data_IF_357183166201
#
_entry.id   IF_357183166201
#
_cell.length_a   1.000
_cell.length_b   1.000
_cell.length_c   1.000
_cell.angle_alpha   90.00
_cell.angle_beta   90.00
_cell.angle_gamma   90.00
#
_symmetry.space_group_name_H-M   'P 1'
#
loop_
_entity.id
_entity.type
_entity.pdbx_description
1 polymer ?
#
# COMPACT_ATOMS: atom_id res chain seq x y z
N UNK A 1 17.49 -1.41 15.49
CA UNK A 1 17.96 -0.88 15.76
C UNK A 1 19.77 -0.61 16.10
N UNK A 2 19.90 0.89 15.75
CA UNK A 2 21.51 0.97 16.11
C UNK A 2 21.90 2.22 17.27
N UNK A 3 23.10 2.26 17.57
CA UNK A 3 23.40 2.88 19.05
C UNK A 3 24.44 3.90 17.89
N UNK A 4 24.84 3.70 16.80
CA UNK A 4 26.21 4.78 16.17
C UNK A 4 25.35 5.44 15.15
N UNK A 5 25.30 7.05 15.46
CA UNK A 5 24.35 7.42 14.13
C UNK A 5 24.36 8.50 15.05
N UNK A 6 23.67 9.43 14.42
CA UNK A 6 23.02 10.94 14.56
C UNK A 6 21.96 10.80 15.82
N UNK A 7 21.28 9.63 15.80
CA UNK A 7 20.00 9.49 16.45
C UNK A 7 19.97 8.09 16.89
N UNK A 8 19.60 8.25 18.38
CA UNK A 8 19.55 6.76 19.15
C UNK A 8 18.52 5.94 18.91
N UNK A 9 18.55 4.81 18.39
CA UNK A 9 17.26 3.59 17.78
C UNK A 9 16.49 3.17 19.13
N UNK A 10 16.96 2.79 20.72
CA UNK A 10 16.55 3.19 21.49
C UNK A 10 15.56 3.98 22.18
N UNK A 11 16.28 4.88 21.95
CA UNK A 11 15.26 6.61 22.51
C UNK A 11 14.24 6.38 21.27
N UNK A 12 14.31 6.76 20.19
CA UNK A 12 13.50 6.67 19.37
C UNK A 12 12.29 5.80 19.35
N UNK A 13 12.58 4.48 19.49
CA UNK A 13 11.68 3.41 20.12
C UNK A 13 11.28 3.98 21.01
N UNK A 14 11.42 4.00 22.38
CA UNK A 14 11.22 4.01 23.70
C UNK A 14 9.74 5.30 23.55
N UNK A 15 10.21 6.64 22.76
CA UNK A 15 9.42 7.67 22.89
C UNK A 15 8.39 7.76 21.41
N UNK A 16 8.47 6.01 21.02
CA UNK A 16 7.38 6.06 20.01
C UNK A 16 5.66 5.90 20.63
N UNK A 17 4.46 6.70 20.34
CA UNK A 17 3.77 6.94 21.02
C UNK A 17 3.04 5.60 21.11
N UNK A 18 3.52 4.27 19.95
CA UNK A 18 2.36 3.09 19.91
C UNK A 18 3.93 1.93 20.79
N UNK A 19 4.55 2.50 21.17
CA UNK A 19 5.48 1.23 22.26
C UNK A 19 4.92 0.26 22.18
N UNK A 20 3.35 0.31 22.98
CA UNK A 20 3.03 -0.42 23.93
C UNK A 20 2.25 -1.34 22.95
N UNK A 21 2.41 -1.61 21.30
CA UNK A 21 2.25 -2.44 20.31
C UNK A 21 3.21 -3.53 20.81
N UNK A 22 4.74 -3.40 21.02
CA UNK A 22 5.54 -4.30 21.17
C UNK A 22 5.49 -5.49 22.37
N UNK A 23 4.81 -6.43 21.29
CA UNK A 23 4.64 -7.09 22.44
C UNK A 23 5.88 -8.45 22.69
N UNK A 24 6.50 -8.86 24.30
CA UNK A 24 7.70 -9.48 24.05
C UNK A 24 7.71 -10.32 22.97
N UNK A 25 9.03 -10.73 22.42
CA UNK A 25 9.46 -11.28 21.32
C UNK A 25 10.56 -11.49 21.51
N UNK A 26 11.56 -12.88 20.89
CA UNK A 26 12.74 -13.17 20.70
C UNK A 26 13.63 -11.75 20.04
N UNK A 27 14.81 -11.34 21.00
CA UNK A 27 15.77 -10.25 20.94
C UNK A 27 16.77 -10.94 20.67
N UNK A 28 17.38 -9.84 20.32
CA UNK A 28 19.29 -10.06 20.06
C UNK A 28 20.07 -8.61 20.43
N UNK A 29 20.76 -8.50 21.23
CA UNK A 29 21.99 -7.69 21.14
C UNK A 29 23.03 -7.74 20.12
N UNK A 30 23.39 -6.38 19.69
CA UNK A 30 24.68 -6.77 18.12
C UNK A 30 26.06 -6.38 18.95
N UNK A 31 26.68 -7.04 17.80
CA UNK A 31 27.81 -6.45 18.47
C UNK A 31 28.68 -5.39 18.33
N UNK A 32 27.68 -4.27 17.97
CA UNK A 32 27.92 -2.88 17.81
C UNK A 32 26.71 -2.53 18.99
N UNK A 33 26.29 -3.07 19.85
CA UNK A 33 25.78 -1.92 21.17
C UNK A 33 24.23 -2.47 20.76
N UNK A 34 23.50 -2.13 19.24
CA UNK A 34 22.30 -2.28 18.63
C UNK A 34 21.47 -3.53 19.21
N UNK A 35 20.09 -3.41 18.70
CA UNK A 35 18.99 -4.78 19.27
C UNK A 35 18.58 -5.15 17.88
N UNK A 36 18.37 -6.19 17.67
CA UNK A 36 17.02 -6.39 17.25
C UNK A 36 15.84 -6.91 18.14
N UNK A 37 14.75 -6.73 17.65
CA UNK A 37 13.73 -7.72 17.90
C UNK A 37 12.80 -8.72 16.64
N UNK A 38 12.55 -9.64 16.75
CA UNK A 38 11.84 -10.49 15.86
C UNK A 38 10.21 -11.04 15.79
N UNK A 39 9.72 -10.63 14.68
CA UNK A 39 8.46 -11.31 14.60
C UNK A 39 8.26 -12.32 13.41
N UNK A 40 7.27 -13.04 13.41
CA UNK A 40 6.46 -13.45 12.03
C UNK A 40 6.48 -12.69 11.50
N UNK A 41 6.14 -12.42 10.16
CA UNK A 41 5.02 -11.73 9.32
C UNK A 41 3.76 -12.08 9.46
N UNK A 42 2.97 -11.13 9.54
CA UNK A 42 1.22 -11.11 10.17
C UNK A 42 0.67 -11.65 8.48
N UNK A 43 0.32 -12.66 8.67
CA UNK A 43 -0.32 -13.47 7.53
C UNK A 43 -1.31 -12.60 5.91
N UNK A 44 -2.17 -11.42 6.99
CA UNK A 44 -3.17 -10.61 6.05
C UNK A 44 -2.11 -9.28 6.08
N UNK A 45 -0.97 -9.21 6.20
CA UNK A 45 -0.59 -7.47 5.86
C UNK A 45 0.89 -7.56 5.34
N UNK A 46 0.78 -7.42 4.06
CA UNK A 46 2.47 -7.43 3.57
C UNK A 46 3.31 -6.56 4.03
N UNK A 47 4.29 -6.68 4.25
CA UNK A 47 5.51 -5.96 5.10
C UNK A 47 6.90 -5.56 4.26
N UNK A 48 7.21 -4.99 3.73
CA UNK A 48 8.31 -4.05 2.88
C UNK A 48 9.25 -3.90 3.40
N UNK A 49 10.87 -3.84 2.88
CA UNK A 49 11.86 -3.44 3.81
C UNK A 49 11.87 -1.35 3.95
N UNK A 50 11.70 -1.16 5.51
CA UNK A 50 11.15 0.43 5.61
C UNK A 50 12.98 0.72 6.20
N UNK A 51 13.53 1.47 5.74
CA UNK A 51 14.80 2.27 6.69
C UNK A 51 14.36 3.36 7.35
N UNK A 52 14.84 3.16 8.50
CA UNK A 52 14.56 4.98 9.60
C UNK A 52 12.89 4.76 9.72
N UNK A 53 12.14 3.79 10.08
CA UNK A 53 10.77 4.16 10.47
C UNK A 53 10.72 5.09 11.29
N UNK A 54 11.73 5.05 12.21
CA UNK A 54 11.99 5.80 13.30
C UNK A 54 13.58 5.61 13.36
N UNK A 55 13.86 7.19 13.70
CA UNK A 55 15.52 7.84 13.55
C UNK A 55 16.39 6.05 14.12
N UNK A 56 17.24 5.51 13.43
CA UNK A 56 18.08 4.54 13.90
C UNK A 56 17.26 3.40 14.12
N UNK A 57 15.48 3.02 13.45
CA UNK A 57 15.20 1.84 13.63
C UNK A 57 14.54 1.10 12.17
N UNK A 58 15.42 0.50 11.78
CA UNK A 58 14.95 -0.10 10.36
C UNK A 58 14.17 -1.73 10.74
N UNK A 59 13.06 -1.36 9.15
CA UNK A 59 12.50 -2.55 9.20
C UNK A 59 13.40 -2.94 7.79
N UNK A 60 13.60 -5.07 8.11
CA UNK A 60 13.99 -6.09 7.42
C UNK A 60 12.45 -6.96 6.67
N UNK A 61 12.05 -6.91 6.81
CA UNK A 61 10.80 -7.71 6.05
C UNK A 61 10.37 -8.42 4.50
N UNK A 62 11.49 -7.91 3.87
CA UNK A 62 11.79 -8.17 2.31
C UNK A 62 12.80 -9.51 2.24
N UNK A 63 12.43 -10.53 0.89
CA UNK A 63 12.45 -12.10 0.74
C UNK A 63 14.03 -12.16 0.79
N UNK A 64 14.43 -10.55 -0.04
CA UNK A 64 16.17 -10.42 0.04
C UNK A 64 17.01 -9.66 0.91
N UNK A 65 16.16 -9.60 2.51
CA UNK A 65 16.98 -8.87 3.38
C UNK A 65 17.52 -10.51 4.39
N UNK A 66 18.31 -10.06 4.59
CA UNK A 66 18.96 -10.90 6.01
C UNK A 66 20.04 -9.69 6.99
N UNK A 67 19.58 -10.31 8.23
CA UNK A 67 20.46 -10.07 9.16
C UNK A 67 21.47 -10.92 9.68
N UNK A 68 22.39 -10.70 10.33
CA UNK A 68 23.36 -11.51 11.69
C UNK A 68 22.56 -11.49 12.77
N UNK A 69 22.51 -13.15 13.05
CA UNK A 69 22.01 -13.50 14.15
C UNK A 69 22.52 -14.27 14.98
N UNK A 70 22.59 -14.29 16.67
CA UNK A 70 23.39 -14.77 17.66
C UNK A 70 23.62 -16.14 17.56
N UNK A 71 24.49 -16.63 17.62
CA UNK A 71 25.57 -16.41 18.34
C UNK A 71 26.85 -15.60 17.64
N UNK A 72 26.39 -15.42 16.46
CA UNK A 72 27.76 -15.22 15.32
C UNK A 72 28.79 -13.72 16.10
N UNK A 73 29.94 -13.86 15.55
CA UNK A 73 30.94 -13.18 15.93
C UNK A 73 31.15 -11.91 14.61
N UNK A 74 31.78 -11.52 15.16
CA UNK A 74 32.36 -10.24 13.91
C UNK A 74 33.55 -9.42 14.91
N UNK A 75 34.21 -8.71 13.82
CA UNK A 75 35.25 -8.02 14.25
C UNK A 75 34.85 -6.70 15.67
N UNK A 76 33.76 -6.59 15.21
CA UNK A 76 33.13 -5.63 16.55
C UNK A 76 32.72 -5.66 17.57
N UNK A 77 32.61 -7.40 17.32
CA UNK A 77 32.06 -8.13 18.87
C UNK A 77 31.27 -9.18 18.52
N UNK A 78 30.22 -9.71 19.19
CA UNK A 78 29.46 -10.62 19.20
C UNK A 78 28.02 -10.64 19.77
N UNK A 79 27.24 -11.03 19.00
CA UNK A 79 25.61 -11.09 18.84
C UNK A 79 25.39 -11.90 19.91
N UNK A 80 24.35 -11.79 20.82
CA UNK A 80 24.12 -12.61 22.24
C UNK A 80 22.74 -12.37 21.92
N UNK A 81 22.23 -13.61 22.17
CA UNK A 81 20.60 -13.30 22.75
C UNK A 81 20.08 -12.85 23.46
N UNK A 82 18.91 -11.80 24.06
CA UNK A 82 18.34 -10.58 24.81
C UNK A 82 17.37 -11.53 26.01
N UNK A 83 18.08 -12.72 26.17
CA UNK A 83 17.07 -13.57 27.05
C UNK A 83 16.19 -12.86 28.20
N UNK A 84 16.67 -11.91 28.78
CA UNK A 84 15.80 -10.80 29.87
C UNK A 84 14.69 -10.21 29.58
N UNK A 85 15.21 -9.92 27.68
CA UNK A 85 13.83 -8.77 26.88
C UNK A 85 12.99 -9.85 26.23
N UNK A 86 13.36 -11.07 25.95
CA UNK A 86 12.29 -12.01 25.10
C UNK A 86 11.64 -11.98 25.48
N UNK A 87 10.42 -12.82 25.02
CA UNK A 87 9.54 -13.93 25.22
C UNK A 87 9.89 -14.98 26.23
N UNK A 88 9.28 -15.40 27.40
CA UNK A 88 9.37 -16.64 28.01
C UNK A 88 9.98 -17.74 27.08
N UNK A 89 11.49 -18.72 27.03
CA UNK A 89 11.62 -19.75 26.18
C UNK A 89 12.26 -19.47 25.00
N UNK A 90 12.19 -17.74 24.59
CA UNK A 90 13.13 -17.63 23.74
C UNK A 90 12.17 -17.44 22.22
N UNK A 91 11.12 -17.23 22.20
CA UNK A 91 10.35 -17.61 21.35
C UNK A 91 10.18 -16.61 20.20
N UNK A 92 9.88 -16.65 18.98
CA UNK A 92 9.42 -15.26 18.09
C UNK A 92 7.71 -15.53 18.34
N UNK A 93 7.34 -14.44 18.22
CA UNK A 93 5.58 -14.42 17.74
C UNK A 93 5.45 -13.55 16.61
N UNK A 94 3.97 -13.91 16.42
CA UNK A 94 3.90 -13.53 15.04
C UNK A 94 3.52 -11.29 15.31
N UNK A 95 3.98 -10.49 14.98
CA UNK A 95 3.46 -9.13 14.81
C UNK A 95 1.93 -9.17 14.71
N UNK A 96 1.69 -8.33 16.00
CA UNK A 96 0.00 -8.08 15.58
C UNK A 96 -0.12 -6.65 14.94
N UNK A 97 -1.77 -7.23 13.87
CA UNK A 97 -2.20 -6.20 12.67
C UNK A 97 -2.16 -4.83 13.00
N UNK A 98 -2.09 -4.67 14.68
CA UNK A 98 -1.89 -3.31 15.03
C UNK A 98 -0.38 -2.88 14.92
N UNK A 99 0.43 -3.40 15.60
CA UNK A 99 1.69 -2.63 15.22
C UNK A 99 2.53 -2.64 14.12
N UNK A 100 1.90 -3.74 12.72
CA UNK A 100 2.19 -3.65 11.67
C UNK A 100 1.79 -2.24 10.60
N UNK A 101 0.72 -1.97 10.95
CA UNK A 101 -0.43 -0.90 11.01
C UNK A 101 0.24 0.79 11.41
N UNK A 102 0.79 0.90 12.56
CA UNK A 102 1.12 1.36 13.43
C UNK A 102 3.05 1.66 12.73
N UNK A 103 3.57 1.09 12.35
CA UNK A 103 4.71 0.72 11.61
C UNK A 103 4.61 1.21 10.54
N UNK A 104 3.83 0.75 9.33
CA UNK A 104 3.61 1.24 7.91
C UNK A 104 3.10 3.12 8.40
N UNK A 105 1.94 3.03 9.00
CA UNK A 105 1.72 5.04 9.43
C UNK A 105 2.54 5.95 9.82
N UNK A 106 3.55 5.34 10.31
CA UNK A 106 4.74 6.40 10.82
C UNK A 106 5.69 6.47 9.61
N UNK A 107 6.16 5.38 9.09
CA UNK A 107 7.28 5.44 8.02
C UNK A 107 6.19 6.38 7.01
N UNK A 108 5.07 6.16 6.36
CA UNK A 108 4.26 7.66 5.93
C UNK A 108 4.25 8.84 6.14
N UNK A 109 4.30 9.01 7.70
CA UNK A 109 4.94 9.99 8.79
C UNK A 109 5.58 10.77 8.23
N UNK A 110 7.04 10.36 8.26
CA UNK A 110 8.57 10.38 7.80
C UNK A 110 8.42 11.09 6.27
N UNK A 111 7.72 10.34 5.44
CA UNK A 111 7.66 10.78 3.98
C UNK A 111 6.79 11.70 3.46
N UNK A 112 6.29 13.18 4.41
CA UNK A 112 5.34 13.60 5.00
C UNK A 112 5.36 14.94 4.20
N UNK A 113 6.43 15.27 3.64
CA UNK A 113 6.87 15.76 2.50
C UNK A 113 6.02 15.34 1.74
N UNK A 114 4.47 15.21 1.08
CA UNK A 114 3.96 14.54 0.55
C UNK A 114 4.41 14.41 -0.91
N UNK A 115 4.76 13.36 -1.27
CA UNK A 115 5.19 13.01 -2.69
C UNK A 115 3.67 13.13 -3.24
N UNK A 116 2.55 12.88 -2.67
CA UNK A 116 0.91 12.92 -3.18
C UNK A 116 0.85 14.77 -3.44
N UNK A 117 1.71 15.35 -2.01
CA UNK A 117 0.94 17.03 -2.35
C UNK A 117 2.19 17.23 -3.44
N UNK A 118 3.48 16.65 -3.54
CA UNK A 118 4.17 17.22 -4.79
C UNK A 118 4.23 17.02 -6.25
N UNK A 119 3.13 16.15 -6.12
CA UNK A 119 1.78 15.03 -7.13
C UNK A 119 1.14 16.10 -7.55
N UNK A 120 0.07 16.46 -6.28
CA UNK A 120 -0.81 17.39 -6.87
C UNK A 120 -0.02 18.92 -6.88
N UNK A 121 1.45 19.29 -6.89
CA UNK A 121 1.55 20.44 -7.34
C UNK A 121 1.75 20.77 -8.25
N UNK A 122 2.49 19.34 -9.20
CA UNK A 122 3.13 19.33 -10.44
C UNK A 122 1.87 19.07 -11.26
N UNK A 123 0.57 18.44 -11.07
CA UNK A 123 -0.40 18.34 -11.73
C UNK A 123 -1.01 19.71 -11.92
N UNK A 124 -1.38 20.36 -10.36
CA UNK A 124 -1.56 21.58 -10.88
C UNK A 124 -1.39 22.50 -11.06
N UNK A 125 0.34 21.92 -11.73
CA UNK A 125 1.41 23.41 -12.33
C UNK A 125 1.42 22.40 -13.47
N UNK A 126 0.12 21.81 -14.26
CA UNK A 126 0.48 21.50 -15.57
C UNK A 126 1.12 20.65 -16.29
N UNK A 127 1.93 19.41 -15.09
CA UNK A 127 3.21 18.68 -15.81
C UNK A 127 2.55 17.27 -15.90
N UNK A 128 1.12 17.19 -15.83
CA UNK A 128 0.48 15.99 -16.27
C UNK A 128 -1.06 16.29 -17.06
N UNK A 129 -1.22 15.39 -18.51
CA UNK A 129 -2.51 16.27 -19.55
C UNK A 129 -3.16 14.90 -18.84
N UNK A 130 -4.13 15.41 -17.91
CA UNK A 130 -5.33 14.80 -18.11
C UNK A 130 -6.18 14.88 -19.02
N UNK A 131 -6.73 13.60 -19.29
CA UNK A 131 -7.00 13.47 -20.48
C UNK A 131 -8.21 12.53 -20.25
N UNK A 132 -9.14 11.31 -21.29
CA UNK A 132 -10.72 10.80 -20.89
C UNK A 132 -9.83 9.81 -20.12
N UNK A 133 -8.77 8.65 -20.52
CA UNK A 133 -8.38 7.98 -19.49
C UNK A 133 -8.70 8.25 -18.00
N UNK A 134 -7.88 9.44 -17.71
CA UNK A 134 -7.55 9.76 -16.01
C UNK A 134 -9.17 9.90 -15.62
N UNK A 135 -10.25 10.64 -16.32
CA UNK A 135 -11.29 10.90 -15.98
C UNK A 135 -12.34 9.23 -15.61
N UNK A 136 -11.65 8.44 -16.61
CA UNK A 136 -12.37 7.33 -16.29
C UNK A 136 -11.92 6.59 -15.22
N UNK A 137 -11.02 6.21 -15.36
CA UNK A 137 -10.40 5.76 -13.72
C UNK A 137 -10.50 6.31 -12.87
N UNK A 138 -10.80 7.51 -12.32
CA UNK A 138 -11.85 8.16 -11.49
C UNK A 138 -13.11 8.22 -10.70
N UNK A 139 -13.81 7.88 -12.15
CA UNK A 139 -15.13 7.18 -12.31
C UNK A 139 -15.05 5.99 -11.70
N UNK A 140 -14.45 4.97 -11.51
CA UNK A 140 -14.39 4.21 -10.72
C UNK A 140 -14.25 4.40 -9.02
N UNK A 141 -13.81 5.52 -8.49
CA UNK A 141 -13.86 5.61 -6.99
C UNK A 141 -15.06 6.50 -6.90
N UNK A 142 -15.47 7.88 -7.80
CA UNK A 142 -16.53 8.70 -7.98
C UNK A 142 -17.85 8.12 -8.82
N UNK A 143 -17.87 7.29 -9.10
CA UNK A 143 -19.04 6.36 -10.00
C UNK A 143 -19.88 7.31 -11.11
N UNK A 144 -21.05 7.65 -11.49
CA UNK A 144 -21.39 8.17 -12.56
C UNK A 144 -21.93 9.36 -12.52
N UNK A 145 -21.55 9.86 -11.33
CA UNK A 145 -22.18 11.19 -10.80
C UNK A 145 -23.94 11.42 -10.40
N UNK A 146 -24.41 12.61 -10.63
CA UNK A 146 -26.00 12.94 -10.09
C UNK A 146 -26.97 12.13 -11.03
N UNK A 147 -27.92 12.18 -10.60
CA UNK A 147 -29.29 11.64 -11.59
C UNK A 147 -29.69 12.49 -12.61
N UNK A 148 -30.19 12.04 -14.12
CA UNK A 148 -30.31 12.54 -15.05
C UNK A 148 -28.82 12.68 -16.48
N UNK A 149 -27.66 12.32 -15.83
CA UNK A 149 -26.52 11.93 -16.99
C UNK A 149 -25.42 11.05 -17.16
N UNK A 150 -26.30 10.21 -15.64
CA UNK A 150 -25.72 8.30 -15.38
C UNK A 150 -25.49 8.08 -16.71
N UNK A 151 -26.11 7.38 -17.42
CA UNK A 151 -26.14 6.97 -18.71
C UNK A 151 -25.34 7.40 -19.61
N UNK A 152 -25.29 8.23 -20.06
CA UNK A 152 -24.47 8.86 -20.99
C UNK A 152 -22.68 8.94 -20.26
N UNK A 153 -22.26 9.24 -18.66
CA UNK A 153 -21.60 8.90 -18.26
C UNK A 153 -21.38 7.42 -18.32
N UNK A 154 -21.68 6.73 -17.74
CA UNK A 154 -21.97 5.45 -18.01
C UNK A 154 -21.60 4.44 -19.68
N UNK A 155 -21.68 5.33 -20.47
CA UNK A 155 -21.62 4.99 -22.07
C UNK A 155 -20.27 5.52 -22.09
N UNK A 156 -19.78 7.03 -21.56
CA UNK A 156 -18.21 7.45 -21.50
C UNK A 156 -17.38 6.05 -21.18
N UNK A 157 -17.74 5.45 -20.04
CA UNK A 157 -16.58 4.62 -19.25
C UNK A 157 -16.52 3.71 -19.76
N UNK A 158 -17.25 2.95 -20.46
CA UNK A 158 -17.39 1.92 -21.43
C UNK A 158 -16.64 1.91 -22.04
N UNK A 159 -17.13 3.15 -23.51
CA UNK A 159 -16.71 3.11 -24.48
C UNK A 159 -14.90 3.69 -24.74
N UNK A 160 -14.93 4.17 -23.55
CA UNK A 160 -13.10 4.90 -23.29
C UNK A 160 -12.15 3.44 -22.54
N UNK A 161 -13.26 2.62 -22.50
CA UNK A 161 -12.26 1.46 -21.90
C UNK A 161 -12.28 0.36 -23.04
N UNK A 162 -13.12 0.04 -23.90
CA UNK A 162 -13.56 -0.76 -25.14
C UNK A 162 -12.29 -0.03 -25.98
N UNK A 163 -11.70 1.08 -26.53
CA UNK A 163 -11.19 2.25 -27.12
C UNK A 163 -9.60 1.83 -26.52
N UNK A 164 -9.27 1.41 -25.33
CA UNK A 164 -8.47 0.78 -24.91
C UNK A 164 -7.66 -0.64 -24.35
N UNK A 165 -8.60 -1.09 -25.50
CA UNK A 165 -8.47 -2.76 -25.68
C UNK A 165 -9.01 -3.40 -24.46
N UNK A 166 -9.51 -3.14 -23.30
CA UNK A 166 -10.31 -3.67 -22.45
C UNK A 166 -11.58 -4.52 -22.61
N UNK A 167 -11.13 -5.85 -22.27
CA UNK A 167 -12.12 -6.82 -22.68
C UNK A 167 -12.99 -6.62 -22.01
N UNK A 168 -14.84 -7.18 -22.99
CA UNK A 168 -15.82 -6.83 -22.89
C UNK A 168 -16.14 -7.78 -21.35
N UNK A 169 -15.61 -8.99 -20.80
CA UNK A 169 -15.94 -8.96 -19.39
C UNK A 169 -15.52 -8.36 -17.91
N UNK A 170 -14.46 -7.36 -18.66
CA UNK A 170 -13.86 -6.56 -17.47
C UNK A 170 -14.77 -5.27 -17.52
N UNK A 171 -15.03 -4.69 -18.75
CA UNK A 171 -15.82 -3.46 -18.94
C UNK A 171 -17.35 -3.65 -18.01
N UNK A 172 -17.99 -4.76 -18.14
CA UNK A 172 -19.10 -4.38 -17.57
C UNK A 172 -18.96 -4.71 -15.57
N UNK A 173 -17.78 -5.36 -15.38
CA UNK A 173 -17.46 -5.39 -13.92
C UNK A 173 -16.66 -4.11 -13.62
N UNK A 174 -16.05 -3.81 -14.20
CA UNK A 174 -15.80 -2.17 -14.06
C UNK A 174 -16.47 -1.18 -14.00
N UNK A 175 -17.34 -0.99 -14.70
CA UNK A 175 -18.84 -0.20 -14.83
C UNK A 175 -19.77 -0.47 -13.49
N UNK A 176 -19.88 -1.70 -13.08
CA UNK A 176 -20.75 -2.44 -11.89
C UNK A 176 -19.90 -2.04 -10.93
N UNK A 177 -18.89 -1.75 -10.46
CA UNK A 177 -17.92 -1.44 -9.53
C UNK A 177 -18.39 -0.06 -9.63
N UNK A 178 -17.94 0.77 -10.47
CA UNK A 178 -17.54 2.09 -10.52
C UNK A 178 -19.53 2.68 -10.33
N UNK A 179 -20.80 1.83 -11.03
CA UNK A 179 -22.30 2.31 -10.67
C UNK A 179 -21.97 2.14 -9.22
N UNK A 180 -21.92 1.41 -8.47
CA UNK A 180 -21.96 1.12 -6.77
C UNK A 180 -21.52 1.82 -5.89
N UNK A 181 -20.47 2.97 -6.37
CA UNK A 181 -19.82 3.80 -5.92
C UNK A 181 -20.75 5.44 -6.02
N UNK A 182 -21.69 5.24 -6.80
CA UNK A 182 -22.68 6.19 -7.23
C UNK A 182 -23.44 6.54 -6.18
N UNK A 183 -24.09 7.72 -5.87
CA UNK A 183 -24.76 7.83 -4.36
C UNK A 183 -26.43 7.14 -4.85
N UNK A 184 -26.49 7.24 -6.17
CA UNK A 184 -27.63 6.86 -6.55
C UNK A 184 -27.71 5.86 -7.89
N UNK A 185 -27.17 4.28 -7.81
CA UNK A 185 -26.56 3.52 -8.85
C UNK A 185 -27.66 3.54 -9.73
N UNK A 186 -27.45 3.12 -11.19
CA UNK A 186 -28.64 2.35 -12.20
C UNK A 186 -28.93 0.76 -11.62
N UNK A 187 -29.89 0.66 -12.19
CA UNK A 187 -30.41 -0.79 -11.92
C UNK A 187 -29.47 -1.48 -12.68
N UNK A 188 -29.11 -2.91 -12.34
CA UNK A 188 -28.24 -3.66 -12.74
C UNK A 188 -28.29 -3.82 -14.63
N UNK A 189 -30.07 -4.08 -14.71
CA UNK A 189 -30.59 -4.01 -15.73
C UNK A 189 -30.13 -2.90 -16.57
N UNK A 190 -30.28 -1.78 -16.62
CA UNK A 190 -30.18 -0.48 -17.35
C UNK A 190 -28.48 -0.38 -17.38
N UNK A 191 -27.61 -0.43 -16.36
CA UNK A 191 -25.89 -0.35 -16.58
C UNK A 191 -26.02 -1.42 -17.95
N UNK A 192 -25.92 -2.78 -17.96
CA UNK A 192 -26.15 -3.83 -18.61
C UNK A 192 -26.19 -3.27 -19.76
N UNK A 193 -27.56 -2.96 -20.00
CA UNK A 193 -28.40 -2.31 -21.39
C UNK A 193 -27.18 -1.29 -21.81
N UNK A 194 -26.71 -0.12 -21.55
CA UNK A 194 -25.92 0.39 -21.70
C UNK A 194 -24.60 0.16 -22.26
N UNK A 195 -23.52 -0.78 -21.44
CA UNK A 195 -22.52 -1.22 -21.68
C UNK A 195 -22.27 -2.29 -23.20
N UNK A 196 -23.58 -2.73 -23.00
CA UNK A 196 -24.28 -3.94 -23.77
C UNK A 196 -24.36 -3.07 -25.11
N UNK A 197 -24.32 -1.88 -25.37
CA UNK A 197 -24.88 -1.01 -26.45
C UNK A 197 -23.45 -0.54 -26.82
N UNK A 198 -22.42 -0.27 -26.01
CA UNK A 198 -21.71 0.58 -26.21
C UNK A 198 -20.56 -0.84 -27.12
N UNK A 199 -20.23 -1.93 -26.37
CA UNK A 199 -19.92 -3.49 -26.96
C UNK A 199 -20.26 -3.64 -28.62
N UNK A 200 -21.54 -3.73 -28.28
CA UNK A 200 -22.06 -3.96 -29.78
C UNK A 200 -21.54 -2.38 -30.88
N UNK A 201 -21.43 -1.34 -30.29
CA UNK A 201 -21.15 -0.52 -31.01
C UNK A 201 -19.61 -0.35 -31.41
N UNK A 202 -18.74 -0.36 -30.45
CA UNK A 202 -17.22 -0.83 -30.82
C UNK A 202 -17.27 -1.59 -31.60
N UNK A 203 -17.64 -3.58 -31.94
CA UNK A 203 -17.47 -4.52 -32.61
C UNK A 203 -18.07 -4.05 -33.99
N UNK A 204 -18.96 -3.12 -34.17
CA UNK A 204 -19.12 -2.68 -35.68
C UNK A 204 -18.23 -1.45 -36.13
N UNK A 205 -17.55 -0.68 -35.59
CA UNK A 205 -16.78 -0.24 -35.83
C UNK A 205 -15.07 -0.73 -35.86
N UNK A 206 -14.88 -1.98 -35.24
CA UNK A 206 -13.74 -2.69 -36.14
C UNK A 206 -13.65 -3.34 -37.37
N UNK A 207 -15.03 -3.83 -37.15
CA UNK A 207 -15.19 -4.37 -38.69
C UNK A 207 -14.45 -3.57 -39.93
N UNK A 208 -14.49 -1.88 -39.61
CA UNK A 208 -14.09 -1.20 -40.78
C UNK A 208 -12.47 -0.76 -40.93
N UNK A 209 -11.81 -1.11 -40.29
CA UNK A 209 -10.32 -0.67 -40.32
C UNK A 209 -9.40 -2.59 -40.78
N UNK A 210 -9.93 -3.57 -41.07
CA UNK A 210 -9.13 -4.93 -41.59
C UNK A 210 -9.40 -4.72 -42.90
#
# INVERSE_FOLDING_TARGET
MTCHGKHNGYESLANWDKIDLLTPTLQAKTASGGKHIFYFKHPDVSMTQMIEFLPGVDIKAHPNNYVLVAPSKTAKGQYTWDMDKSKEGGTMVTASRDLVLAIKQEYLKKNNRSDLDDIYYQMASGNGKRNRTTEVLEMIVCGFGDEGSRNDTAAKFAGTLLARAVEPQYVLQLAQIANNHSMEPLSDRELKRTVDSMIKKHLRGGERHW
#
